data_IF_207151822034
#
_entry.id   IF_207151822034
#
_cell.length_a   1.000
_cell.length_b   1.000
_cell.length_c   1.000
_cell.angle_alpha   90.00
_cell.angle_beta   90.00
_cell.angle_gamma   90.00
#
_symmetry.space_group_name_H-M   'P 1'
#
loop_
_entity.id
_entity.type
_entity.pdbx_description
1 polymer ?
#
# COMPACT_ATOMS: atom_id res chain seq x y z
N UNK A 1 35.91 -9.23 -15.66
CA UNK A 1 34.54 -9.47 -14.66
C UNK A 1 33.49 -8.49 -15.14
N UNK A 2 32.61 -9.45 -16.30
CA UNK A 2 31.33 -8.84 -16.54
C UNK A 2 30.67 -8.06 -15.36
N UNK A 3 30.45 -6.78 -15.28
CA UNK A 3 29.24 -6.60 -14.96
C UNK A 3 27.73 -6.76 -15.18
N UNK A 4 27.60 -7.77 -14.97
CA UNK A 4 25.95 -8.24 -15.56
C UNK A 4 25.21 -7.55 -14.77
N UNK A 5 24.03 -6.62 -15.39
CA UNK A 5 22.95 -5.62 -14.40
C UNK A 5 22.41 -6.85 -13.39
N UNK A 6 22.13 -6.72 -12.05
CA UNK A 6 21.73 -7.22 -10.81
C UNK A 6 20.06 -7.52 -11.76
N UNK A 7 19.77 -6.62 -12.23
CA UNK A 7 18.30 -6.52 -12.34
C UNK A 7 18.10 -7.36 -13.28
N UNK A 8 18.84 -7.38 -14.13
CA UNK A 8 18.11 -8.54 -15.78
C UNK A 8 18.33 -9.56 -15.23
N UNK A 9 19.00 -10.34 -14.16
CA UNK A 9 19.26 -12.14 -14.02
C UNK A 9 18.15 -12.28 -13.26
N UNK A 10 18.08 -11.40 -12.60
CA UNK A 10 16.66 -11.64 -11.48
C UNK A 10 15.11 -11.77 -12.45
N UNK A 11 14.70 -11.04 -13.30
CA UNK A 11 13.68 -10.78 -13.75
C UNK A 11 13.70 -12.21 -14.70
N UNK A 12 14.85 -12.25 -15.32
CA UNK A 12 14.85 -13.59 -16.26
C UNK A 12 14.63 -14.93 -15.65
N UNK A 13 15.41 -14.93 -14.50
CA UNK A 13 14.99 -16.20 -13.88
C UNK A 13 13.38 -16.42 -12.74
N UNK A 14 12.86 -15.25 -12.76
CA UNK A 14 11.14 -15.08 -12.57
C UNK A 14 10.30 -15.52 -13.65
N UNK A 15 10.99 -14.94 -14.57
CA UNK A 15 10.32 -15.07 -16.39
C UNK A 15 10.52 -16.69 -16.73
N UNK A 16 11.41 -17.44 -16.62
CA UNK A 16 11.80 -18.51 -17.18
C UNK A 16 11.17 -19.53 -16.41
N UNK A 17 10.42 -19.33 -15.27
CA UNK A 17 9.60 -20.27 -14.20
C UNK A 17 8.15 -19.92 -14.65
N UNK A 18 7.53 -18.88 -15.45
CA UNK A 18 6.43 -18.18 -15.70
C UNK A 18 5.93 -19.50 -17.00
N UNK A 19 5.01 -19.85 -16.36
CA UNK A 19 4.09 -21.16 -17.29
C UNK A 19 3.96 -22.88 -16.76
N UNK A 20 5.61 -22.26 -15.34
CA UNK A 20 5.13 -24.23 -14.85
C UNK A 20 3.79 -24.35 -14.36
N UNK A 21 3.34 -23.50 -13.87
CA UNK A 21 1.94 -23.56 -13.01
C UNK A 21 0.72 -23.28 -13.88
N UNK A 22 0.73 -23.24 -15.24
CA UNK A 22 -0.10 -22.62 -16.36
C UNK A 22 0.56 -22.74 -17.24
N UNK A 23 -0.03 -22.83 -18.74
CA UNK A 23 0.34 -23.17 -20.01
C UNK A 23 0.28 -22.14 -20.39
N UNK A 24 1.38 -21.45 -20.79
CA UNK A 24 1.58 -20.27 -21.98
C UNK A 24 0.87 -20.39 -23.34
N UNK A 25 0.17 -19.82 -23.84
CA UNK A 25 0.24 -19.99 -25.47
C UNK A 25 1.23 -19.42 -26.21
N UNK A 26 2.03 -18.63 -25.83
CA UNK A 26 3.30 -17.82 -26.29
C UNK A 26 3.90 -17.09 -25.13
N UNK A 27 4.94 -17.34 -25.04
CA UNK A 27 6.25 -17.08 -23.94
C UNK A 27 7.03 -16.14 -25.48
N UNK A 28 7.03 -14.49 -24.68
CA UNK A 28 8.09 -13.75 -24.64
C UNK A 28 9.19 -13.97 -24.28
N UNK A 29 9.99 -14.45 -24.52
CA UNK A 29 11.47 -13.97 -23.03
C UNK A 29 12.86 -12.96 -23.56
N UNK A 30 12.73 -11.90 -22.94
CA UNK A 30 13.99 -11.06 -23.36
C UNK A 30 13.49 -9.40 -22.87
N UNK A 31 13.91 -8.71 -23.51
CA UNK A 31 13.58 -7.37 -22.16
C UNK A 31 12.18 -7.17 -22.52
N UNK A 32 11.85 -6.35 -21.46
CA UNK A 32 10.66 -5.87 -21.49
C UNK A 32 10.40 -4.84 -22.77
N UNK A 33 10.99 -4.13 -22.49
CA UNK A 33 10.59 -2.56 -23.58
C UNK A 33 11.20 -2.98 -24.75
N UNK A 34 11.83 -3.98 -25.20
CA UNK A 34 12.24 -4.18 -26.53
C UNK A 34 11.41 -5.17 -27.24
N UNK A 35 10.74 -5.83 -26.57
CA UNK A 35 9.73 -6.46 -26.80
C UNK A 35 8.17 -5.92 -26.92
N UNK A 36 8.11 -4.56 -26.15
CA UNK A 36 6.47 -4.39 -26.31
C UNK A 36 7.23 -3.15 -27.89
N UNK A 37 8.22 -2.84 -28.16
CA UNK A 37 8.79 -2.06 -28.75
C UNK A 37 8.11 -2.77 -30.69
N UNK A 38 9.07 -4.26 -30.29
CA UNK A 38 8.68 -4.52 -31.28
C UNK A 38 7.55 -5.02 -31.94
N UNK A 39 6.50 -5.26 -30.80
CA UNK A 39 5.45 -5.31 -30.50
C UNK A 39 4.31 -4.65 -31.44
N UNK A 40 4.76 -3.11 -30.57
CA UNK A 40 4.06 -1.90 -31.40
C UNK A 40 4.20 -2.43 -33.27
N UNK A 41 5.56 -1.97 -33.30
CA UNK A 41 5.91 -1.73 -34.26
C UNK A 41 5.57 -2.92 -35.44
N UNK A 42 5.08 -4.07 -34.74
CA UNK A 42 4.50 -5.51 -35.97
C UNK A 42 3.23 -5.28 -35.93
N UNK A 43 2.53 -4.14 -35.32
CA UNK A 43 1.09 -3.27 -35.35
C UNK A 43 0.80 -2.88 -36.28
N UNK A 44 1.57 -1.81 -36.24
CA UNK A 44 1.72 -0.74 -36.76
C UNK A 44 2.03 -1.10 -38.38
N UNK A 45 3.47 -2.11 -38.96
CA UNK A 45 4.08 -2.60 -39.87
C UNK A 45 2.50 -3.62 -40.31
N UNK A 46 1.93 -4.06 -39.89
CA UNK A 46 0.23 -5.07 -40.53
C UNK A 46 -1.14 -4.10 -40.66
N UNK A 47 -0.69 -2.26 -40.40
CA UNK A 47 -2.18 -1.49 -40.46
C UNK A 47 -3.28 -2.79 -39.79
N UNK A 48 -3.27 -3.26 -38.75
CA UNK A 48 -4.26 -3.57 -38.05
C UNK A 48 -4.64 -2.79 -37.24
N UNK A 49 -6.32 -2.71 -37.69
CA UNK A 49 -6.87 -1.99 -36.74
C UNK A 49 -7.33 -2.07 -35.34
N UNK A 50 -6.73 -1.70 -34.23
CA UNK A 50 -6.98 -2.09 -32.82
C UNK A 50 -7.99 -1.35 -32.47
N UNK A 51 -8.93 -1.66 -32.51
CA UNK A 51 -10.11 -0.93 -31.68
C UNK A 51 -10.58 -1.73 -30.58
N UNK A 52 -10.03 -1.24 -29.09
CA UNK A 52 -10.22 -1.09 -27.48
C UNK A 52 -10.77 -0.52 -27.21
N UNK A 53 -11.77 0.07 -27.69
CA UNK A 53 -12.93 1.44 -27.12
C UNK A 53 -13.74 0.46 -26.29
N UNK A 54 -14.68 -0.40 -26.85
CA UNK A 54 -15.35 -1.07 -26.01
C UNK A 54 -15.00 -1.36 -24.66
N UNK A 55 -13.63 -2.51 -24.65
CA UNK A 55 -13.23 -2.94 -23.83
C UNK A 55 -12.58 -1.75 -23.07
N UNK A 56 -12.26 -0.77 -22.92
CA UNK A 56 -11.99 0.77 -22.01
C UNK A 56 -13.12 0.67 -21.48
N UNK A 57 -14.21 0.92 -22.65
CA UNK A 57 -15.22 1.74 -21.41
C UNK A 57 -16.33 0.88 -20.77
N UNK A 58 -15.75 -0.96 -20.92
CA UNK A 58 -16.29 -1.37 -19.92
C UNK A 58 -15.27 -1.65 -18.86
N UNK A 59 -14.42 -1.57 -18.56
CA UNK A 59 -13.09 -0.95 -17.94
C UNK A 59 -13.88 0.03 -16.92
N UNK A 60 -13.97 0.95 -17.13
CA UNK A 60 -14.66 1.79 -16.45
C UNK A 60 -15.87 1.99 -16.03
N UNK A 61 -16.61 1.41 -16.63
CA UNK A 61 -17.97 0.98 -16.04
C UNK A 61 -17.73 0.57 -14.72
N UNK A 62 -16.77 -0.92 -14.78
CA UNK A 62 -16.59 -1.14 -13.64
C UNK A 62 -15.94 -0.58 -12.95
N UNK A 63 -15.01 -0.21 -13.46
CA UNK A 63 -14.49 0.99 -11.85
C UNK A 63 -15.33 1.67 -11.31
N UNK A 64 -16.61 2.60 -11.84
CA UNK A 64 -17.22 3.32 -11.28
C UNK A 64 -18.30 2.67 -10.45
N UNK A 65 -19.01 1.24 -10.97
CA UNK A 65 -19.46 0.61 -10.58
C UNK A 65 -18.86 0.31 -8.51
N UNK A 66 -17.78 0.05 -8.87
CA UNK A 66 -17.00 -0.41 -7.82
C UNK A 66 -16.52 0.75 -6.57
N UNK A 67 -16.25 1.86 -6.99
CA UNK A 67 -16.06 3.30 -6.13
C UNK A 67 -17.39 4.00 -5.55
N UNK A 68 -18.60 3.16 -6.39
CA UNK A 68 -20.02 3.41 -6.40
C UNK A 68 -20.47 2.95 -5.11
N UNK A 69 -20.16 1.44 -5.13
CA UNK A 69 -20.16 0.44 -3.87
C UNK A 69 -19.33 0.75 -2.47
N UNK A 70 -18.13 1.21 -2.81
CA UNK A 70 -17.80 1.92 -1.60
C UNK A 70 -17.94 3.21 -0.87
N UNK A 71 -18.87 3.92 -1.76
CA UNK A 71 -18.81 5.28 -1.20
C UNK A 71 -19.56 5.73 0.21
N UNK A 72 -20.71 4.55 0.25
CA UNK A 72 -21.30 4.36 1.98
C UNK A 72 -19.85 4.33 3.10
N UNK A 73 -19.11 3.54 2.61
CA UNK A 73 -17.96 3.15 3.60
C UNK A 73 -16.76 4.44 3.71
N UNK A 74 -16.64 5.09 2.42
CA UNK A 74 -15.61 6.41 2.50
C UNK A 74 -16.10 7.42 3.40
N UNK A 75 -17.60 7.35 3.00
CA UNK A 75 -18.25 8.73 3.71
C UNK A 75 -18.76 8.62 5.07
N UNK A 76 -18.61 7.42 5.44
CA UNK A 76 -19.02 6.97 6.63
C UNK A 76 -18.11 8.10 8.12
N UNK A 77 -18.81 8.15 8.86
CA UNK A 77 -19.00 9.04 10.10
C UNK A 77 -18.76 7.82 11.46
N UNK A 78 -18.66 6.67 11.48
CA UNK A 78 -18.91 5.67 12.38
C UNK A 78 -17.84 5.67 12.88
N UNK A 79 -17.86 5.12 14.36
CA UNK A 79 -16.62 5.04 15.18
C UNK A 79 -16.87 3.55 15.76
N UNK A 80 -16.00 2.72 15.54
CA UNK A 80 -14.57 3.02 15.05
C UNK A 80 -14.69 3.18 13.61
N UNK A 81 -13.57 3.83 13.56
CA UNK A 81 -13.66 4.68 11.80
C UNK A 81 -13.59 3.53 11.12
N UNK A 82 -14.02 3.88 9.87
CA UNK A 82 -14.25 2.91 8.59
C UNK A 82 -12.73 2.75 8.03
N UNK A 83 -12.05 1.40 7.82
CA UNK A 83 -10.78 1.70 6.73
C UNK A 83 -11.04 2.23 5.76
N UNK A 84 -11.90 2.25 4.93
CA UNK A 84 -12.17 2.65 3.47
C UNK A 84 -12.16 4.86 3.46
N UNK A 85 -12.89 4.93 4.81
CA UNK A 85 -12.77 6.31 5.29
C UNK A 85 -11.43 6.60 5.67
N UNK A 86 -10.73 6.13 6.50
CA UNK A 86 -9.18 6.05 6.72
C UNK A 86 -8.59 6.41 5.33
N UNK A 87 -8.28 5.75 4.39
CA UNK A 87 -8.02 5.82 2.83
C UNK A 87 -8.40 7.11 2.28
N UNK A 88 -9.85 7.07 1.95
CA UNK A 88 -10.06 8.80 1.32
C UNK A 88 -9.42 9.90 2.27
N UNK A 89 -9.61 9.86 2.94
CA UNK A 89 -8.86 11.09 4.18
C UNK A 89 -7.21 10.98 3.89
N UNK A 90 -6.69 9.81 3.58
CA UNK A 90 -4.99 9.72 2.91
C UNK A 90 -5.01 10.08 1.67
N UNK A 91 -6.08 9.70 1.09
CA UNK A 91 -5.83 9.85 -0.67
C UNK A 91 -6.13 11.52 -1.15
N UNK A 92 -7.05 12.18 -0.09
CA UNK A 92 -7.04 13.64 -0.16
C UNK A 92 -5.81 14.64 0.07
N UNK A 93 -4.85 13.99 0.43
CA UNK A 93 -3.75 14.77 0.93
C UNK A 93 -2.35 14.29 0.22
N UNK A 94 -2.68 13.39 -0.29
CA UNK A 94 -1.91 12.50 -1.64
C UNK A 94 -1.60 13.76 -2.47
N UNK A 95 -0.19 14.26 -2.73
CA UNK A 95 -0.37 15.07 -4.32
C UNK A 95 1.33 14.92 -4.77
N UNK A 96 1.40 15.48 -5.89
CA UNK A 96 2.53 15.17 -6.84
C UNK A 96 4.17 15.08 -6.33
N UNK A 97 4.04 15.65 -5.01
CA UNK A 97 5.36 15.53 -4.46
C UNK A 97 5.40 14.85 -3.49
N UNK A 98 4.70 13.67 -3.56
CA UNK A 98 4.54 12.51 -2.42
C UNK A 98 5.33 11.73 -3.07
N UNK A 99 5.81 10.57 -2.32
CA UNK A 99 6.11 9.12 -2.14
C UNK A 99 5.14 8.27 -1.04
N UNK A 100 4.38 7.51 -1.54
CA UNK A 100 3.66 6.78 -0.75
C UNK A 100 3.68 5.23 -0.35
N UNK A 101 4.37 4.82 0.96
CA UNK A 101 4.53 3.46 0.81
C UNK A 101 3.48 2.79 1.48
N UNK A 102 3.24 1.67 1.11
CA UNK A 102 2.50 0.77 1.91
C UNK A 102 3.21 -0.11 2.68
N UNK A 103 2.75 -0.33 4.15
CA UNK A 103 3.46 -1.55 4.75
C UNK A 103 2.14 -2.21 5.80
N UNK A 104 1.63 -3.20 4.85
CA UNK A 104 0.80 -3.76 5.86
C UNK A 104 -0.33 -4.65 5.28
N UNK A 105 -1.42 -5.62 5.47
CA UNK A 105 -2.05 -6.54 4.75
C UNK A 105 -3.22 -5.88 4.34
N UNK A 106 -4.42 -6.07 5.18
CA UNK A 106 -5.56 -5.54 5.39
C UNK A 106 -5.86 -3.68 4.78
N UNK A 107 -6.00 -2.90 5.37
CA UNK A 107 -5.24 -1.33 5.60
C UNK A 107 -4.46 -0.87 3.79
N UNK A 108 -3.65 -1.80 3.01
CA UNK A 108 -3.05 -1.52 2.33
C UNK A 108 -3.85 -2.25 1.33
N UNK A 109 -4.09 -3.46 1.08
CA UNK A 109 -5.12 -3.36 0.30
C UNK A 109 -6.14 -2.83 -0.10
N UNK A 110 -6.99 -2.11 1.06
CA UNK A 110 -8.04 -0.35 1.36
C UNK A 110 -7.51 0.41 0.52
N UNK A 111 -6.23 0.74 0.90
CA UNK A 111 -5.41 1.91 0.54
C UNK A 111 -5.33 1.80 -1.29
N UNK A 112 -4.90 0.83 -2.19
CA UNK A 112 -4.69 0.27 -3.02
C UNK A 112 -5.74 0.67 -3.74
N UNK A 113 -6.79 0.40 -3.49
CA UNK A 113 -8.34 0.79 -4.44
C UNK A 113 -8.63 2.16 -4.03
N UNK A 114 -8.30 3.36 -2.90
CA UNK A 114 -8.82 4.55 -3.12
C UNK A 114 -7.90 5.67 -3.74
N UNK A 115 -6.69 4.95 -2.69
CA UNK A 115 -5.32 6.14 -2.69
C UNK A 115 -4.94 5.86 -4.72
N UNK A 116 -5.21 7.06 -5.22
CA UNK A 116 -4.71 7.51 -7.03
C UNK A 116 -3.15 7.81 -6.86
N UNK A 117 -1.98 7.36 -6.96
CA UNK A 117 -0.61 7.79 -7.39
C UNK A 117 -0.29 8.98 -8.46
N UNK A 118 -0.03 10.02 -8.21
CA UNK A 118 0.24 10.97 -9.42
C UNK A 118 0.83 10.40 -10.36
N UNK A 119 2.08 9.56 -10.22
CA UNK A 119 3.37 9.68 -10.83
C UNK A 119 3.29 7.79 -10.73
N UNK A 120 3.86 7.61 -12.01
CA UNK A 120 4.61 6.32 -12.15
C UNK A 120 6.04 6.09 -10.81
N UNK A 121 5.81 5.04 -10.39
CA UNK A 121 7.20 5.33 -9.23
C UNK A 121 6.93 5.72 -8.13
N UNK A 122 5.97 6.33 -7.86
CA UNK A 122 5.72 7.32 -6.43
C UNK A 122 4.73 6.30 -5.45
N UNK A 123 4.78 5.37 -5.96
CA UNK A 123 3.75 3.55 -5.05
C UNK A 123 4.75 3.22 -4.58
N UNK A 124 5.62 2.44 -3.20
CA UNK A 124 6.42 1.39 -3.35
C UNK A 124 5.34 0.64 -2.01
N UNK A 125 5.88 -0.87 -2.39
CA UNK A 125 5.27 -1.56 -1.46
C UNK A 125 6.08 -3.14 -1.83
N UNK A 126 6.16 -4.24 -0.54
CA UNK A 126 6.77 -5.13 -0.77
C UNK A 126 6.81 -6.14 -2.35
N UNK A 127 5.97 -5.99 -2.66
CA UNK A 127 5.44 -6.80 -3.75
C UNK A 127 4.89 -7.99 -3.34
N UNK A 128 5.31 -9.28 -4.74
CA UNK A 128 4.66 -10.12 -4.89
C UNK A 128 5.28 -10.98 -3.30
N UNK A 129 6.29 -10.63 -2.64
CA UNK A 129 6.96 -11.21 -1.34
C UNK A 129 5.71 -11.46 -0.49
N UNK A 130 5.24 -10.19 -0.27
CA UNK A 130 4.03 -9.87 0.55
C UNK A 130 4.93 -9.50 2.23
N UNK A 131 5.92 -9.50 2.35
CA UNK A 131 6.93 -9.40 3.48
C UNK A 131 6.60 -8.49 3.99
N UNK A 132 6.45 -8.49 5.09
CA UNK A 132 5.91 -6.62 6.05
C UNK A 132 7.16 -6.06 6.54
N UNK A 133 6.75 -5.02 7.53
CA UNK A 133 7.91 -4.09 8.02
C UNK A 133 9.27 -3.56 7.41
N UNK A 134 8.77 -3.49 5.69
CA UNK A 134 9.44 -2.79 5.06
C UNK A 134 8.93 -0.77 4.74
N UNK A 135 8.01 -0.53 5.54
CA UNK A 135 7.22 0.68 5.53
C UNK A 135 8.95 1.76 6.03
N UNK A 136 9.26 1.92 7.21
CA UNK A 136 10.63 2.47 7.68
C UNK A 136 11.64 2.20 6.88
N UNK A 137 11.81 1.55 6.67
CA UNK A 137 13.29 1.10 5.70
C UNK A 137 13.51 1.49 4.25
N UNK A 138 12.51 1.57 3.67
CA UNK A 138 11.90 2.04 2.42
C UNK A 138 11.75 3.59 2.56
N UNK A 139 10.88 4.27 3.20
CA UNK A 139 11.04 5.52 3.49
C UNK A 139 12.08 6.26 4.00
N UNK A 140 12.60 6.01 4.49
CA UNK A 140 14.49 6.18 4.85
C UNK A 140 14.87 6.37 3.60
N UNK A 141 15.15 5.22 2.71
CA UNK A 141 16.27 5.36 1.15
C UNK A 141 15.17 6.19 0.66
N UNK A 142 13.59 6.07 0.75
CA UNK A 142 13.19 7.31 -0.36
C UNK A 142 13.11 8.95 0.08
N UNK A 143 13.19 8.63 1.54
CA UNK A 143 13.36 10.27 1.74
C UNK A 143 14.66 11.12 1.83
N UNK A 144 15.99 9.96 1.87
CA UNK A 144 17.45 10.22 1.65
C UNK A 144 17.31 10.74 0.09
N UNK A 145 16.99 9.78 -1.06
CA UNK A 145 17.11 9.73 -2.28
C UNK A 145 16.62 11.10 -2.86
N UNK A 146 15.29 11.05 -2.25
CA UNK A 146 14.58 12.51 -2.48
C UNK A 146 13.76 13.73 -1.23
N UNK A 147 15.27 14.36 -0.86
CA UNK A 147 15.21 15.39 0.30
C UNK A 147 13.96 16.43 0.25
N UNK A 148 13.49 16.28 -1.70
CA UNK A 148 12.55 17.49 -1.34
C UNK A 148 11.19 16.71 -1.84
N UNK A 149 10.98 15.82 -1.68
CA UNK A 149 9.69 15.05 -1.51
C UNK A 149 9.32 14.60 -0.15
N UNK A 150 7.94 14.90 -0.08
CA UNK A 150 7.12 14.22 1.36
C UNK A 150 6.91 12.91 1.26
N UNK A 151 7.71 12.15 2.40
CA UNK A 151 7.29 10.70 2.44
C UNK A 151 6.00 10.28 3.21
N UNK A 152 4.94 9.17 2.80
CA UNK A 152 4.07 9.06 3.55
C UNK A 152 4.06 7.44 3.67
N UNK A 153 4.05 6.62 4.85
CA UNK A 153 3.58 5.63 4.86
C UNK A 153 2.25 5.30 5.54
N UNK A 154 1.47 4.00 4.65
CA UNK A 154 -0.08 3.50 5.12
C UNK A 154 0.78 2.19 5.78
N UNK A 155 0.28 2.39 7.29
CA UNK A 155 1.00 1.29 8.11
C UNK A 155 -0.21 0.57 8.57
N UNK A 156 -0.06 -1.03 8.50
CA UNK A 156 -1.05 -1.61 9.50
C UNK A 156 -0.42 -1.60 11.19
N UNK A 157 -1.22 -1.57 12.09
CA UNK A 157 -0.50 -2.11 13.27
C UNK A 157 0.30 -3.20 13.50
N UNK A 158 0.31 -4.46 12.91
CA UNK A 158 1.34 -5.51 12.58
C UNK A 158 2.44 -5.21 12.36
N UNK A 159 2.40 -4.52 11.30
CA UNK A 159 3.23 -4.03 10.45
C UNK A 159 4.36 -3.37 11.05
N UNK A 160 3.46 -1.81 11.73
CA UNK A 160 4.66 -0.98 12.28
C UNK A 160 5.07 -2.10 14.00
N UNK A 161 4.60 -2.67 14.22
CA UNK A 161 5.33 -3.56 15.60
C UNK A 161 6.53 -4.43 14.79
N UNK A 162 6.61 -4.27 13.11
CA UNK A 162 7.99 -4.84 13.31
C UNK A 162 9.08 -3.69 13.13
N UNK A 163 8.82 -3.02 12.28
CA UNK A 163 10.19 -2.00 12.36
C UNK A 163 9.70 -0.42 12.82
N UNK A 164 8.60 -0.26 13.53
CA UNK A 164 8.71 1.15 13.72
C UNK A 164 9.46 1.95 14.74
N UNK A 165 10.22 0.87 15.33
CA UNK A 165 11.49 1.65 16.41
C UNK A 165 12.42 2.37 15.04
N UNK A 166 12.64 2.08 13.87
CA UNK A 166 13.27 2.66 12.99
C UNK A 166 13.21 4.67 12.91
N UNK A 167 11.68 5.10 13.48
CA UNK A 167 11.38 6.03 14.06
C UNK A 167 12.34 6.84 14.39
N UNK A 168 13.41 6.04 15.50
CA UNK A 168 14.44 6.75 16.08
C UNK A 168 15.55 7.21 15.15
N UNK A 169 15.96 5.92 14.00
CA UNK A 169 16.58 6.51 12.76
C UNK A 169 16.16 7.74 12.15
N UNK A 170 14.66 8.03 11.63
CA UNK A 170 14.36 9.56 11.28
C UNK A 170 14.80 10.29 11.71
N UNK A 171 14.74 10.37 13.35
CA UNK A 171 14.77 11.32 14.22
C UNK A 171 16.17 11.65 14.04
N UNK A 172 17.12 11.14 14.29
CA UNK A 172 18.75 10.80 14.45
C UNK A 172 19.10 11.41 12.74
N UNK A 173 17.99 11.24 12.06
CA UNK A 173 18.66 11.76 10.49
C UNK A 173 18.16 12.85 10.07
N UNK A 174 17.12 13.42 11.11
CA UNK A 174 16.20 14.91 10.67
C UNK A 174 15.21 14.37 9.38
N UNK A 175 14.92 13.19 9.40
CA UNK A 175 14.28 12.75 8.24
C UNK A 175 12.49 13.18 8.03
N UNK A 176 12.17 14.05 7.72
CA UNK A 176 10.44 14.16 7.90
C UNK A 176 9.33 13.53 7.50
N UNK A 177 9.45 12.47 7.71
CA UNK A 177 8.93 10.99 7.06
C UNK A 177 7.41 10.93 8.21
N UNK A 178 5.90 11.03 7.31
CA UNK A 178 4.98 10.22 8.14
C UNK A 178 4.27 9.14 8.09
N UNK A 179 4.06 8.61 9.09
CA UNK A 179 3.40 7.15 9.17
C UNK A 179 1.96 7.31 9.14
N UNK A 180 1.06 6.66 9.11
CA UNK A 180 -0.38 6.88 9.17
C UNK A 180 -0.68 5.08 9.37
N UNK A 181 -1.17 4.61 10.89
CA UNK A 181 -1.18 3.47 11.13
C UNK A 181 -2.99 3.70 11.47
N UNK A 182 -3.27 2.61 10.40
CA UNK A 182 -4.81 1.72 10.63
C UNK A 182 -4.77 0.69 11.49
N UNK A 183 -5.14 0.93 12.93
CA UNK A 183 -5.26 0.47 14.39
C UNK A 183 -6.27 -0.32 14.72
N UNK A 184 -7.24 -1.77 13.44
CA UNK A 184 -7.96 -2.16 14.47
C UNK A 184 -7.53 -3.69 14.82
N UNK A 185 -6.35 -3.35 16.03
CA UNK A 185 -5.97 -4.55 17.11
C UNK A 185 -5.63 -6.02 16.11
N UNK A 186 -5.60 -5.78 15.12
CA UNK A 186 -5.46 -7.18 14.50
C UNK A 186 -4.25 -7.74 13.27
N UNK A 187 -4.01 -8.66 13.45
CA UNK A 187 -3.32 -9.24 11.92
C UNK A 187 -5.09 -9.75 11.43
N UNK A 188 -5.20 -8.72 10.65
CA UNK A 188 -6.45 -8.97 9.89
C UNK A 188 -6.38 -10.09 8.86
N UNK A 189 -5.68 -9.96 8.10
CA UNK A 189 -5.47 -10.78 6.52
C UNK A 189 -5.16 -12.22 7.30
N UNK A 190 -4.34 -12.39 8.59
CA UNK A 190 -4.34 -13.79 9.00
C UNK A 190 -5.68 -13.73 9.74
N UNK A 191 -6.20 -13.18 10.32
CA UNK A 191 -7.53 -13.85 11.16
C UNK A 191 -8.67 -14.59 10.53
N UNK A 192 -8.83 -13.64 9.04
CA UNK A 192 -9.70 -14.49 8.10
C UNK A 192 -9.62 -15.50 7.73
N UNK A 193 -8.72 -15.74 7.35
CA UNK A 193 -8.80 -17.35 6.31
C UNK A 193 -8.55 -18.44 7.65
N UNK A 194 -8.11 -18.13 9.04
CA UNK A 194 -8.15 -18.74 10.43
C UNK A 194 -9.65 -18.72 10.85
N UNK A 195 -10.64 -18.08 10.78
CA UNK A 195 -12.11 -17.80 10.97
C UNK A 195 -12.70 -18.99 9.93
N UNK A 196 -12.37 -18.61 8.78
CA UNK A 196 -12.82 -19.20 7.41
C UNK A 196 -12.55 -20.53 7.32
N UNK A 197 -11.73 -21.18 8.01
CA UNK A 197 -10.89 -22.66 7.66
C UNK A 197 -11.14 -23.63 9.16
N UNK A 198 -11.34 -22.56 10.10
CA UNK A 198 -11.30 -23.38 11.66
C UNK A 198 -12.16 -23.13 12.53
N UNK A 199 -12.86 -21.69 12.29
CA UNK A 199 -14.04 -21.06 12.85
C UNK A 199 -13.63 -20.17 13.94
N UNK A 200 -14.26 -19.23 14.06
CA UNK A 200 -14.12 -18.34 15.37
C UNK A 200 -13.33 -18.60 16.37
N UNK A 201 -13.79 -19.56 16.95
CA UNK A 201 -13.01 -20.21 18.46
C UNK A 201 -12.27 -20.64 18.27
N UNK A 202 -11.50 -20.49 16.92
CA UNK A 202 -10.29 -21.33 17.09
C UNK A 202 -8.90 -20.15 16.76
N UNK A 203 -8.94 -18.77 16.56
CA UNK A 203 -8.25 -17.99 16.29
C UNK A 203 -7.05 -18.27 16.99
N UNK A 204 -6.04 -18.25 16.75
CA UNK A 204 -4.48 -18.37 17.38
C UNK A 204 -3.67 -17.21 17.14
N UNK A 205 -3.11 -16.39 17.78
CA UNK A 205 -2.09 -15.41 17.77
C UNK A 205 -2.24 -14.07 16.90
N UNK A 206 -3.90 -13.52 16.46
CA UNK A 206 -3.96 -12.88 15.31
C UNK A 206 -4.25 -11.52 16.33
N UNK A 207 -5.05 -11.40 17.48
CA UNK A 207 -5.56 -10.46 17.98
C UNK A 207 -4.02 -9.90 18.64
N UNK A 208 -4.01 -8.26 18.61
CA UNK A 208 -3.36 -7.21 18.85
C UNK A 208 -4.08 -6.53 20.00
N UNK A 209 -3.21 -5.59 20.41
CA UNK A 209 -3.83 -4.55 21.85
C UNK A 209 -4.23 -3.52 20.84
N UNK A 210 -4.96 -2.45 21.32
CA UNK A 210 -5.33 -1.30 20.45
C UNK A 210 -4.13 -0.25 21.27
N UNK A 211 -2.24 -0.49 21.06
CA UNK A 211 -1.63 0.42 21.41
C UNK A 211 -1.56 1.71 21.33
N UNK A 212 -0.97 2.45 21.78
CA UNK A 212 -0.95 4.13 21.34
C UNK A 212 0.44 3.86 21.11
N UNK A 213 0.74 3.84 19.21
CA UNK A 213 2.02 3.72 18.70
C UNK A 213 2.41 5.49 18.66
N UNK A 214 1.68 6.39 18.11
CA UNK A 214 1.85 7.67 18.36
C UNK A 214 2.58 7.93 19.35
N UNK A 215 2.39 7.38 20.90
CA UNK A 215 3.78 7.89 22.00
C UNK A 215 4.81 7.32 21.87
N UNK A 216 4.82 5.70 21.26
CA UNK A 216 6.13 5.25 20.74
C UNK A 216 7.13 6.24 20.12
N UNK A 217 6.39 7.04 19.13
CA UNK A 217 7.30 7.81 18.28
C UNK A 217 7.13 9.16 19.22
N UNK A 218 6.86 9.55 19.58
CA UNK A 218 7.05 10.85 20.48
C UNK A 218 7.70 10.94 21.53
N UNK A 219 7.89 9.79 22.27
CA UNK A 219 9.04 8.51 22.90
C UNK A 219 10.42 8.77 22.15
N UNK A 220 10.70 8.22 21.21
CA UNK A 220 11.86 8.48 20.08
C UNK A 220 12.22 9.73 19.93
N UNK A 221 11.48 10.97 19.96
CA UNK A 221 11.43 11.97 19.52
C UNK A 221 10.57 13.04 18.51
N UNK A 222 10.16 12.24 18.23
CA UNK A 222 9.02 12.36 16.49
C UNK A 222 7.97 13.45 17.26
N UNK A 223 6.78 13.42 16.27
CA UNK A 223 5.53 13.81 16.73
C UNK A 223 4.42 12.76 16.32
N UNK A 224 3.65 12.91 17.17
CA UNK A 224 2.34 12.00 17.64
C UNK A 224 0.97 12.65 17.71
N UNK A 225 0.07 12.04 16.42
CA UNK A 225 -1.01 11.89 16.84
C UNK A 225 -2.53 10.83 16.87
N UNK A 226 -3.36 11.18 17.67
CA UNK A 226 -4.02 10.09 18.17
C UNK A 226 -5.41 10.49 17.76
N UNK A 227 -5.86 9.49 17.01
CA UNK A 227 -7.23 9.98 15.55
C UNK A 227 -7.95 8.68 16.67
N UNK A 228 -9.54 9.34 16.71
CA UNK A 228 -11.08 8.20 17.34
C UNK A 228 -12.25 8.67 16.39
N UNK A 229 -11.97 9.79 15.61
CA UNK A 229 -13.23 10.37 15.09
C UNK A 229 -12.49 10.99 13.64
N UNK A 230 -14.16 10.39 12.29
CA UNK A 230 -13.44 10.57 11.02
C UNK A 230 -13.08 12.28 10.81
N UNK A 231 -13.75 12.83 11.06
CA UNK A 231 -13.14 14.47 11.03
C UNK A 231 -12.35 15.05 11.70
N UNK A 232 -11.06 14.25 12.35
CA UNK A 232 -10.49 14.84 12.63
C UNK A 232 -8.62 13.70 12.01
N UNK A 233 -9.00 12.90 10.64
CA UNK A 233 -7.74 12.43 10.26
C UNK A 233 -6.97 13.18 9.31
N UNK A 234 -8.10 14.22 8.51
CA UNK A 234 -6.60 15.28 7.81
C UNK A 234 -6.31 16.16 8.47
N UNK A 235 -7.09 17.09 9.45
CA UNK A 235 -6.44 17.79 10.40
C UNK A 235 -4.97 16.79 10.99
N UNK A 236 -4.73 16.03 11.74
CA UNK A 236 -4.11 15.03 12.09
C UNK A 236 -2.72 15.39 11.18
N UNK A 237 -3.31 14.61 10.02
CA UNK A 237 -2.16 14.18 8.79
C UNK A 237 -1.37 15.71 8.58
N UNK A 238 -2.54 16.95 8.27
CA UNK A 238 -1.42 17.81 8.14
C UNK A 238 -0.81 18.44 9.27
N UNK A 239 -1.52 18.57 10.73
CA UNK A 239 -0.62 18.89 11.49
C UNK A 239 1.09 18.17 11.55
N UNK A 240 0.32 16.66 11.32
CA UNK A 240 2.14 15.95 10.89
C UNK A 240 2.82 15.97 10.26
N UNK A 241 2.44 16.76 8.97
CA UNK A 241 3.82 17.28 8.08
C UNK A 241 3.81 18.49 8.00
N UNK A 242 3.07 18.96 8.78
CA UNK A 242 3.57 21.04 9.84
C UNK A 242 4.91 20.84 10.92
N UNK A 243 4.89 19.86 11.63
CA UNK A 243 5.73 19.81 12.45
C UNK A 243 7.06 19.51 11.90
N UNK A 244 7.38 18.97 10.77
CA UNK A 244 8.26 19.03 10.57
C UNK A 244 9.61 18.17 10.75
N UNK A 245 8.87 16.62 11.54
CA UNK A 245 9.45 15.92 11.97
C UNK A 245 8.73 14.61 11.60
N UNK A 246 9.62 13.57 12.10
CA UNK A 246 9.26 12.00 11.87
C UNK A 246 8.27 12.25 13.14
N UNK A 247 6.82 11.82 12.07
CA UNK A 247 5.74 11.77 12.68
C UNK A 247 4.34 10.78 12.34
N UNK A 248 4.01 10.19 13.57
CA UNK A 248 2.86 9.01 13.14
C UNK A 248 1.35 9.53 13.93
N UNK A 249 0.35 9.20 13.07
CA UNK A 249 -0.85 9.41 12.93
C UNK A 249 -1.45 8.14 13.52
N UNK A 250 -1.73 7.52 14.93
CA UNK A 250 -2.15 6.41 14.98
C UNK A 250 -4.13 6.56 14.70
N UNK A 251 -4.23 5.86 13.89
CA UNK A 251 -6.15 5.90 13.84
C UNK A 251 -6.44 4.88 14.52
N UNK A 252 -7.40 5.02 15.06
CA UNK A 252 -8.06 3.78 15.48
C UNK A 252 -9.54 3.44 14.78
N UNK A 253 -9.23 2.14 13.95
CA UNK A 253 -10.25 1.67 12.75
C UNK A 253 -11.26 0.66 13.29
N UNK A 254 -12.00 0.29 12.62
CA UNK A 254 -12.86 -1.20 13.30
C UNK A 254 -12.07 -2.33 12.55
N UNK A 255 -12.26 -3.35 12.77
CA UNK A 255 -11.80 -4.77 12.38
C UNK A 255 -12.52 -5.02 11.03
N UNK A 256 -12.06 -5.08 9.20
CA UNK A 256 -12.72 -5.25 8.49
C UNK A 256 -13.30 -6.87 9.06
N UNK A 257 -14.43 -7.59 9.23
CA UNK A 257 -14.67 -8.92 8.81
C UNK A 257 -15.53 -9.15 7.83
N UNK A 258 -15.91 -8.28 6.66
CA UNK A 258 -16.59 -8.46 5.58
C UNK A 258 -16.17 -9.41 4.62
N UNK A 259 -14.79 -9.40 5.02
CA UNK A 259 -13.50 -10.16 3.52
C UNK A 259 -13.05 -9.70 2.65
N UNK A 260 -12.17 -9.78 2.01
CA UNK A 260 -12.48 -9.83 0.48
C UNK A 260 -13.01 -10.47 -0.25
N UNK A 261 -14.46 -10.31 -0.47
CA UNK A 261 -15.16 -11.07 -1.34
C UNK A 261 -14.99 -10.52 -3.12
N UNK A 262 -14.13 -11.95 -3.08
CA UNK A 262 -13.47 -11.31 -4.64
C UNK A 262 -11.57 -10.87 -5.19
N UNK A 263 -11.09 -10.96 -4.01
CA UNK A 263 -9.56 -10.63 -3.97
C UNK A 263 -9.02 -12.47 -3.90
N UNK A 264 -8.87 -12.83 -5.20
CA UNK A 264 -8.30 -14.17 -4.76
C UNK A 264 -6.23 -13.89 -4.74
N UNK A 265 -6.18 -13.79 -3.57
CA UNK A 265 -4.64 -14.17 -3.38
C UNK A 265 -4.70 -15.99 -4.36
N UNK A 266 -4.18 -16.05 -5.12
CA UNK A 266 -3.54 -17.25 -5.36
C UNK A 266 -2.75 -16.94 -6.63
#
# INVERSE_FOLDING_TARGET
PRSTPLYSSAASDVYKRQGDNRAADLGLVGNIGMNFQLMTQEIEDRDVPVDVSRYRDQLREREQQLDNARRDQMDSEEVPIDPLRLCREIASCVSDDMIVIGDGGDIVAQASKVIQVPRNGTWMDPGPLGTLGVGMPFALAAQKAHPDKRVLIVYGDGSFGLNGFEFDTAVRFGLPIVGIVGNDAAWGQMMRPQEMLYGEDRLVAVELNRTRYDLVVEALGGHGEHVVAPGEIAPAITRAFESGKPALVNVEIRQDRTGMKGSTYV
#
